data_IF_104268370649
#
_entry.id   IF_104268370649
#
_cell.length_a   1.000
_cell.length_b   1.000
_cell.length_c   1.000
_cell.angle_alpha   90.00
_cell.angle_beta   90.00
_cell.angle_gamma   90.00
#
_symmetry.space_group_name_H-M   'P 1'
#
loop_
_entity.id
_entity.type
_entity.pdbx_description
1 polymer ?
#
# COMPACT_ATOMS: atom_id res chain seq x y z
N UNK A 1 35.77 -2.77 -20.90
CA UNK A 1 35.05 -2.75 -20.94
C UNK A 1 33.62 -3.00 -19.79
N UNK A 2 34.11 -1.56 -19.01
CA UNK A 2 33.21 -1.57 -17.62
C UNK A 2 32.68 0.03 -17.84
N UNK A 3 32.30 0.72 -19.02
CA UNK A 3 31.97 2.09 -19.05
C UNK A 3 30.54 2.34 -20.01
N UNK A 4 29.89 1.26 -20.18
CA UNK A 4 28.43 1.25 -20.67
C UNK A 4 27.58 0.63 -19.58
N UNK A 5 27.27 0.59 -18.11
CA UNK A 5 26.35 -0.47 -17.58
C UNK A 5 26.12 0.92 -17.01
N UNK A 6 26.63 2.20 -16.57
CA UNK A 6 25.81 3.11 -15.85
C UNK A 6 25.05 3.80 -16.78
N UNK A 7 25.26 3.90 -18.45
CA UNK A 7 24.20 4.92 -18.87
C UNK A 7 23.15 4.22 -19.26
N UNK A 8 22.58 2.67 -18.26
CA UNK A 8 21.47 2.38 -18.60
C UNK A 8 20.69 2.69 -17.89
N UNK A 9 20.89 3.14 -16.68
CA UNK A 9 19.98 3.32 -15.62
C UNK A 9 19.10 4.72 -15.97
N UNK A 10 20.62 5.73 -16.83
CA UNK A 10 19.86 7.12 -16.74
C UNK A 10 18.84 7.26 -17.99
N UNK A 11 18.93 6.31 -18.57
CA UNK A 11 18.08 6.63 -20.13
C UNK A 11 16.59 6.13 -19.67
N UNK A 12 16.65 6.01 -18.88
CA UNK A 12 14.87 5.62 -18.16
C UNK A 12 14.50 7.17 -18.08
N UNK A 13 15.18 7.78 -17.21
CA UNK A 13 14.94 8.87 -16.48
C UNK A 13 14.63 9.49 -17.66
N UNK A 14 15.00 10.14 -18.87
CA UNK A 14 14.79 10.49 -20.20
C UNK A 14 13.25 10.79 -20.64
N UNK A 15 12.52 9.82 -20.70
CA UNK A 15 10.75 9.47 -21.54
C UNK A 15 9.84 10.15 -20.08
N UNK A 16 10.29 10.49 -18.85
CA UNK A 16 9.34 11.22 -18.43
C UNK A 16 9.94 13.01 -17.72
N UNK A 17 9.26 13.63 -18.09
CA UNK A 17 10.15 14.58 -17.86
C UNK A 17 10.34 15.16 -16.43
N UNK A 18 11.33 14.51 -15.69
CA UNK A 18 11.33 15.09 -14.51
C UNK A 18 12.58 16.03 -15.12
N UNK A 19 11.71 17.60 -13.86
CA UNK A 19 12.48 18.56 -14.87
C UNK A 19 13.55 18.84 -13.39
N UNK A 20 14.81 18.83 -13.65
CA UNK A 20 15.89 18.84 -12.59
C UNK A 20 16.12 20.03 -12.26
N UNK A 21 15.36 20.72 -10.85
CA UNK A 21 15.77 21.82 -10.49
C UNK A 21 14.60 21.24 -8.95
N UNK A 22 15.64 21.06 -7.96
CA UNK A 22 15.35 21.67 -6.53
C UNK A 22 14.76 23.17 -6.38
N UNK A 23 13.27 23.30 -5.94
CA UNK A 23 13.22 24.20 -5.01
C UNK A 23 12.45 23.77 -3.82
N UNK A 24 13.07 24.44 -2.71
CA UNK A 24 12.89 24.62 -1.24
C UNK A 24 11.52 25.06 -1.31
N UNK A 25 10.57 24.81 -1.16
CA UNK A 25 9.14 25.30 -0.80
C UNK A 25 8.97 25.07 0.67
N UNK A 26 8.99 26.87 0.75
CA UNK A 26 7.86 27.09 1.40
C UNK A 26 6.94 26.53 2.47
N UNK A 27 6.43 26.35 4.12
CA UNK A 27 4.81 25.97 4.44
C UNK A 27 4.06 26.70 3.90
N UNK A 28 3.22 25.99 3.49
CA UNK A 28 1.70 26.54 2.66
C UNK A 28 1.09 27.11 3.91
N UNK A 29 0.37 28.21 3.80
CA UNK A 29 0.17 28.88 5.15
C UNK A 29 -1.42 28.61 4.94
N UNK A 30 -2.05 27.73 6.05
CA UNK A 30 -2.83 26.85 5.91
C UNK A 30 -3.93 28.56 6.60
N UNK A 31 -4.70 29.05 5.40
CA UNK A 31 -5.90 29.82 5.93
C UNK A 31 -7.43 30.04 4.57
N UNK A 32 -7.97 28.72 5.32
CA UNK A 32 -9.19 28.51 4.61
C UNK A 32 -10.27 27.79 5.48
N UNK A 33 -11.25 28.64 6.15
CA UNK A 33 -11.76 28.03 7.31
C UNK A 33 -13.35 26.83 7.37
N UNK A 34 -13.06 26.02 7.44
CA UNK A 34 -13.88 24.92 7.03
C UNK A 34 -14.75 25.06 8.70
N UNK A 35 -16.09 24.98 8.79
CA UNK A 35 -16.78 25.33 9.52
C UNK A 35 -17.41 23.74 10.71
N UNK A 36 -16.31 23.87 11.95
CA UNK A 36 -16.44 22.78 12.41
C UNK A 36 -18.04 22.73 13.19
N UNK A 37 -18.61 21.61 12.85
CA UNK A 37 -19.46 21.01 13.81
C UNK A 37 -19.19 21.32 15.35
N UNK A 38 -19.14 21.73 16.67
CA UNK A 38 -18.85 21.35 17.44
C UNK A 38 -19.42 19.59 18.13
N UNK A 39 -18.89 18.83 18.17
CA UNK A 39 -18.83 18.18 19.05
C UNK A 39 -19.12 18.06 20.43
N UNK A 40 -20.30 17.97 21.16
CA UNK A 40 -19.87 18.13 23.01
C UNK A 40 -18.60 17.96 24.14
N UNK A 41 -18.69 18.85 24.02
CA UNK A 41 -17.17 18.44 25.04
C UNK A 41 -17.14 17.15 25.99
N UNK A 42 -16.55 16.21 25.70
CA UNK A 42 -15.97 15.49 26.66
C UNK A 42 -14.57 15.93 26.95
N UNK A 43 -14.44 16.18 28.39
CA UNK A 43 -13.46 17.03 29.06
C UNK A 43 -12.24 15.73 29.23
N UNK A 44 -11.18 15.55 28.45
CA UNK A 44 -10.08 14.65 28.40
C UNK A 44 -9.02 14.77 29.82
N UNK A 45 -9.02 13.87 30.64
CA UNK A 45 -8.08 14.31 31.95
C UNK A 45 -6.77 14.59 30.67
N UNK A 46 -5.85 14.78 31.17
CA UNK A 46 -4.36 15.08 30.42
C UNK A 46 -3.83 14.08 31.06
N UNK A 47 -3.57 13.11 30.30
CA UNK A 47 -2.71 11.83 30.98
C UNK A 47 -2.28 11.37 29.32
N UNK A 48 -0.60 11.10 29.55
CA UNK A 48 0.11 10.03 28.38
C UNK A 48 -0.77 9.95 26.98
N UNK A 49 -0.55 10.26 25.87
CA UNK A 49 -0.50 9.06 24.61
C UNK A 49 0.71 7.81 24.87
N UNK A 50 0.05 6.17 25.76
CA UNK A 50 0.64 5.73 25.48
C UNK A 50 0.51 4.93 24.51
N UNK A 51 1.52 5.59 23.22
CA UNK A 51 1.87 4.48 21.89
C UNK A 51 1.59 2.86 22.44
N UNK A 52 0.69 2.53 21.86
CA UNK A 52 0.50 1.10 22.14
C UNK A 52 1.97 0.42 21.33
N UNK A 53 2.48 -0.23 22.07
CA UNK A 53 3.83 -0.99 21.78
C UNK A 53 2.94 -2.25 21.79
N UNK A 54 2.25 -2.51 20.16
CA UNK A 54 1.94 -3.57 20.48
C UNK A 54 3.47 -4.36 19.86
N UNK A 55 3.90 -5.18 20.77
CA UNK A 55 5.42 -5.92 20.41
C UNK A 55 4.62 -6.86 19.67
N UNK A 56 4.25 -6.79 18.48
CA UNK A 56 3.77 -7.64 17.21
C UNK A 56 5.30 -8.38 16.22
N UNK A 57 5.41 -9.26 16.37
CA UNK A 57 6.89 -9.13 15.66
C UNK A 57 6.55 -8.62 14.53
N UNK A 58 7.33 -8.01 13.61
CA UNK A 58 7.15 -6.89 13.00
C UNK A 58 6.70 -7.67 11.84
N UNK A 59 5.76 -7.36 10.79
CA UNK A 59 5.59 -7.44 9.53
C UNK A 59 7.10 -7.79 8.34
N UNK A 60 7.36 -9.12 7.85
CA UNK A 60 8.10 -9.55 7.18
C UNK A 60 7.34 -8.85 5.44
N UNK A 61 8.57 -7.68 4.68
CA UNK A 61 8.14 -7.49 3.66
C UNK A 61 9.17 -8.01 2.74
N UNK A 62 8.55 -7.81 1.41
CA UNK A 62 9.51 -8.48 0.35
C UNK A 62 9.24 -7.68 -0.84
N UNK A 63 10.78 -7.39 -1.51
CA UNK A 63 10.48 -6.03 -2.90
C UNK A 63 11.94 -6.67 -3.85
N UNK A 64 11.19 -6.22 -5.06
CA UNK A 64 12.18 -6.30 -5.98
C UNK A 64 13.38 -5.62 -5.66
N UNK A 65 14.88 -5.32 -5.64
CA UNK A 65 15.90 -4.34 -5.89
C UNK A 65 15.77 -3.86 -7.33
N UNK A 66 15.44 -2.83 -7.57
CA UNK A 66 16.06 -2.00 -9.20
C UNK A 66 17.16 -1.37 -9.06
N UNK A 67 18.02 -0.84 -8.02
CA UNK A 67 18.46 0.44 -7.54
C UNK A 67 19.46 -0.03 -6.58
N UNK A 68 20.77 0.52 -5.89
CA UNK A 68 21.08 1.08 -5.21
C UNK A 68 22.66 1.68 -5.41
N UNK A 69 23.06 2.79 -4.28
CA UNK A 69 24.04 3.81 -5.22
C UNK A 69 25.24 3.31 -5.01
N UNK A 70 25.77 1.98 -4.25
CA UNK A 70 26.98 1.39 -4.43
C UNK A 70 26.69 0.39 -5.91
N UNK A 71 25.75 0.25 -6.16
CA UNK A 71 25.55 -0.46 -7.36
C UNK A 71 26.81 -1.22 -8.39
N UNK A 72 27.33 -2.46 -8.55
CA UNK A 72 28.89 -2.60 -9.17
C UNK A 72 29.56 -3.48 -8.13
N UNK A 73 29.21 -2.89 -6.60
CA UNK A 73 30.61 -3.05 -6.01
C UNK A 73 30.25 -4.82 -5.35
N UNK A 74 29.40 -5.67 -5.30
CA UNK A 74 28.75 -6.85 -5.07
C UNK A 74 28.04 -6.43 -3.33
N UNK A 75 27.76 -5.19 -3.13
CA UNK A 75 27.54 -5.01 -1.99
C UNK A 75 25.84 -5.40 -2.22
N UNK A 76 25.04 -4.93 -3.05
CA UNK A 76 23.40 -4.90 -3.06
C UNK A 76 23.51 -5.79 -4.33
N UNK A 77 23.36 -7.05 -4.63
CA UNK A 77 22.89 -7.77 -5.99
C UNK A 77 21.49 -7.45 -5.98
N UNK A 78 21.31 -7.31 -7.29
CA UNK A 78 20.25 -7.40 -8.31
C UNK A 78 18.99 -8.30 -7.26
N UNK A 79 17.64 -8.47 -7.34
CA UNK A 79 17.07 -9.84 -6.01
C UNK A 79 16.09 -9.27 -5.73
N UNK A 80 15.45 -10.51 -5.09
CA UNK A 80 14.54 -10.22 -4.22
C UNK A 80 14.86 -10.11 -2.73
N UNK A 81 14.67 -9.47 -1.86
CA UNK A 81 15.21 -8.89 -0.74
C UNK A 81 13.40 -9.08 0.29
N UNK A 82 13.82 -9.53 1.71
CA UNK A 82 12.89 -9.70 2.58
C UNK A 82 13.38 -8.20 3.71
N UNK A 83 12.69 -7.70 4.45
CA UNK A 83 13.02 -6.92 6.04
C UNK A 83 12.22 -6.85 6.70
N UNK A 84 12.13 -6.89 7.81
CA UNK A 84 11.18 -6.92 8.90
C UNK A 84 11.09 -5.24 9.40
N UNK A 85 9.83 -5.00 9.68
CA UNK A 85 9.53 -3.56 10.03
C UNK A 85 9.48 -2.79 11.27
N UNK A 86 9.82 -4.04 12.38
CA UNK A 86 10.85 -3.26 13.49
C UNK A 86 12.20 -3.38 13.91
N UNK A 87 12.86 -4.07 12.38
CA UNK A 87 14.60 -4.03 13.07
C UNK A 87 14.86 -2.76 12.00
N UNK A 88 14.97 -2.04 11.83
CA UNK A 88 15.50 -0.97 11.21
C UNK A 88 15.92 -1.38 10.21
N UNK A 89 15.18 -1.71 9.22
CA UNK A 89 14.75 -2.68 8.03
C UNK A 89 16.09 -2.74 7.51
N UNK A 90 16.66 -3.97 7.75
CA UNK A 90 18.47 -4.54 7.22
C UNK A 90 17.94 -5.65 6.17
N UNK A 91 17.61 -5.45 4.77
CA UNK A 91 17.39 -6.34 3.55
C UNK A 91 18.22 -7.61 3.70
N UNK A 92 17.11 -8.78 3.85
CA UNK A 92 18.00 -9.95 3.56
C UNK A 92 17.86 -10.22 2.00
N UNK A 93 18.66 -10.37 1.62
CA UNK A 93 18.90 -10.88 0.13
C UNK A 93 18.16 -12.95 0.28
N UNK A 94 17.34 -12.92 -0.77
CA UNK A 94 16.06 -13.77 -0.44
C UNK A 94 16.75 -15.02 -1.77
N UNK A 95 16.84 -13.91 -3.24
CA UNK A 95 17.07 -14.56 -4.61
C UNK A 95 17.82 -13.07 -5.45
N UNK A 96 18.50 -14.15 -5.54
CA UNK A 96 19.63 -13.40 -6.40
C UNK A 96 19.51 -13.74 -8.03
N UNK A 97 19.24 -12.44 -8.67
CA UNK A 97 19.06 -12.77 -10.44
C UNK A 97 20.44 -12.22 -11.15
N UNK A 98 20.58 -13.80 -11.34
CA UNK A 98 22.17 -13.60 -12.35
C UNK A 98 21.70 -12.70 -14.01
N UNK A 99 20.36 -12.84 -14.36
CA UNK A 99 19.95 -12.22 -15.45
C UNK A 99 19.97 -10.53 -15.59
N UNK A 100 19.69 -9.70 -14.31
CA UNK A 100 19.73 -9.05 -14.22
C UNK A 100 18.37 -8.38 -13.64
N UNK A 101 18.04 -7.33 -13.54
CA UNK A 101 16.72 -6.90 -12.07
C UNK A 101 15.67 -7.87 -13.07
N UNK A 102 14.89 -8.19 -11.76
CA UNK A 102 13.50 -8.95 -12.45
C UNK A 102 12.52 -8.40 -12.29
N UNK A 103 12.16 -7.41 -13.54
CA UNK A 103 10.72 -6.63 -13.66
C UNK A 103 11.91 -5.73 -13.45
N UNK A 104 12.67 -4.95 -13.88
CA UNK A 104 13.26 -3.56 -13.60
C UNK A 104 12.08 -2.81 -14.06
N UNK A 105 11.25 -1.84 -14.24
CA UNK A 105 11.17 -0.42 -14.74
C UNK A 105 9.34 -0.55 -14.65
N UNK A 106 9.22 -1.34 -14.01
CA UNK A 106 7.60 -1.52 -13.84
C UNK A 106 7.00 -1.43 -12.75
N UNK A 107 5.46 -1.76 -13.09
CA UNK A 107 4.90 -2.27 -11.28
C UNK A 107 5.15 -3.64 -11.48
N UNK A 108 5.04 -3.99 -10.18
CA UNK A 108 5.00 -5.39 -10.02
C UNK A 108 4.02 -6.26 -8.99
N UNK A 109 3.52 -7.20 -8.94
CA UNK A 109 2.38 -7.60 -7.84
C UNK A 109 2.47 -8.99 -7.51
N UNK A 110 1.85 -9.40 -6.23
CA UNK A 110 2.27 -10.94 -5.72
C UNK A 110 0.74 -11.55 -5.89
N UNK A 111 0.61 -12.26 -6.90
CA UNK A 111 -1.06 -12.63 -7.32
C UNK A 111 -1.14 -14.05 -6.39
N UNK A 112 -2.44 -14.43 -5.34
CA UNK A 112 -2.59 -15.50 -4.80
C UNK A 112 -1.31 -16.18 -3.64
N UNK A 113 -0.61 -15.48 -3.53
CA UNK A 113 0.54 -15.40 -2.72
C UNK A 113 1.56 -16.71 -3.55
N UNK A 114 1.65 -16.99 -4.47
CA UNK A 114 2.69 -18.05 -5.37
C UNK A 114 3.20 -17.22 -6.47
N UNK A 115 2.38 -16.07 -7.21
CA UNK A 115 3.00 -15.81 -8.79
C UNK A 115 2.96 -14.45 -8.68
N UNK A 116 4.59 -13.88 -8.99
CA UNK A 116 5.15 -12.38 -8.97
C UNK A 116 4.85 -12.31 -10.90
N UNK A 117 4.41 -11.29 -10.77
CA UNK A 117 3.62 -11.06 -12.09
C UNK A 117 4.72 -9.61 -11.87
N UNK A 118 5.50 -9.04 -13.06
CA UNK A 118 6.26 -7.72 -13.32
C UNK A 118 6.28 -7.19 -14.72
N UNK A 119 5.92 -5.92 -14.94
CA UNK A 119 6.20 -5.16 -16.39
C UNK A 119 7.33 -5.43 -16.18
N UNK A 120 8.27 -5.75 -17.27
CA UNK A 120 9.83 -5.07 -17.50
C UNK A 120 9.76 -4.37 -19.40
N UNK A 121 10.38 -3.55 -19.59
CA UNK A 121 11.00 -3.31 -20.64
C UNK A 121 12.60 -3.20 -21.20
N UNK A 122 12.84 -3.16 -22.04
CA UNK A 122 14.40 -4.26 -22.33
C UNK A 122 14.01 -3.26 -23.23
N UNK A 123 15.65 -2.65 -23.52
CA UNK A 123 16.28 -1.77 -24.90
C UNK A 123 16.95 -3.12 -25.52
N UNK A 124 16.47 -3.46 -26.62
CA UNK A 124 16.79 -4.54 -26.96
C UNK A 124 17.88 -4.13 -28.17
N UNK A 125 18.07 -2.68 -29.17
CA UNK A 125 19.06 -2.09 -30.04
C UNK A 125 18.91 -1.18 -30.67
N UNK A 126 19.80 0.06 -30.15
CA UNK A 126 19.52 1.57 -30.91
C UNK A 126 17.92 1.87 -30.20
N UNK A 127 16.66 2.16 -30.89
CA UNK A 127 15.83 2.74 -30.14
C UNK A 127 14.47 1.63 -29.78
N UNK A 128 14.63 0.71 -30.23
CA UNK A 128 14.11 -0.63 -29.96
C UNK A 128 13.46 -1.25 -28.97
N UNK A 129 12.46 -0.84 -28.05
CA UNK A 129 12.17 -1.18 -26.79
C UNK A 129 11.21 -2.08 -26.93
N UNK A 130 11.47 -3.67 -26.04
CA UNK A 130 10.38 -4.22 -25.69
C UNK A 130 10.06 -4.04 -24.46
N UNK A 131 8.17 -4.23 -24.11
CA UNK A 131 7.70 -4.55 -22.66
C UNK A 131 6.65 -5.57 -22.98
N UNK A 132 7.73 -6.25 -21.68
CA UNK A 132 6.73 -7.53 -21.18
C UNK A 132 6.50 -7.83 -20.13
N UNK A 133 5.12 -8.32 -19.76
CA UNK A 133 4.34 -9.04 -18.92
C UNK A 133 4.96 -10.52 -18.36
N UNK A 134 6.00 -10.77 -17.15
CA UNK A 134 6.61 -11.64 -17.17
C UNK A 134 5.77 -12.31 -15.67
N UNK A 135 5.47 -13.61 -15.33
CA UNK A 135 5.60 -14.07 -13.87
C UNK A 135 6.54 -15.27 -13.72
N UNK A 136 6.63 -15.37 -12.19
CA UNK A 136 7.36 -15.90 -11.51
C UNK A 136 6.86 -17.02 -10.47
N UNK A 137 6.99 -18.06 -10.26
CA UNK A 137 6.85 -18.04 -9.05
C UNK A 137 7.83 -18.42 -8.38
N UNK A 138 7.11 -17.88 -6.95
CA UNK A 138 8.11 -17.18 -6.09
C UNK A 138 8.75 -18.10 -5.15
N UNK A 139 8.39 -19.68 -5.38
CA UNK A 139 9.44 -20.79 -4.19
C UNK A 139 10.25 -20.82 -5.21
N UNK A 140 9.93 -21.52 -5.99
CA UNK A 140 11.53 -21.26 -7.02
C UNK A 140 12.19 -20.35 -7.79
N UNK A 141 11.83 -19.39 -8.06
CA UNK A 141 11.93 -18.38 -8.90
C UNK A 141 12.47 -18.24 -10.31
N UNK A 142 10.95 -19.38 -10.94
CA UNK A 142 11.85 -19.57 -12.09
C UNK A 142 10.52 -19.05 -13.13
N UNK A 143 10.86 -18.81 -13.86
CA UNK A 143 9.76 -17.97 -14.63
C UNK A 143 8.78 -19.25 -15.19
N UNK A 144 7.60 -18.43 -15.20
CA UNK A 144 6.71 -19.24 -15.42
C UNK A 144 6.24 -19.13 -16.40
N UNK A 145 5.95 -17.80 -17.42
CA UNK A 145 5.35 -17.07 -18.81
C UNK A 145 6.29 -15.86 -18.70
N UNK A 146 6.04 -15.71 -20.04
CA UNK A 146 6.81 -14.27 -21.14
C UNK A 146 5.87 -14.21 -21.84
N UNK A 147 5.36 -12.92 -21.63
CA UNK A 147 4.49 -12.13 -22.83
C UNK A 147 4.71 -10.67 -23.27
N UNK A 148 4.92 -10.78 -24.70
CA UNK A 148 4.87 -8.82 -25.07
C UNK A 148 4.01 -8.70 -25.20
N UNK A 149 3.94 -7.50 -24.72
CA UNK A 149 2.53 -5.99 -24.49
C UNK A 149 3.00 -5.03 -24.99
N UNK A 150 1.78 -3.97 -25.26
CA UNK A 150 2.34 -2.96 -25.79
C UNK A 150 3.09 -2.32 -25.12
N UNK A 151 3.83 -0.94 -25.90
CA UNK A 151 4.90 -0.37 -25.26
C UNK A 151 3.89 0.95 -24.44
N UNK A 152 2.58 1.09 -25.04
CA UNK A 152 1.64 2.06 -24.36
C UNK A 152 1.11 1.77 -22.82
N UNK A 153 1.88 0.60 -22.12
CA UNK A 153 1.18 -0.02 -21.11
C UNK A 153 2.80 -0.17 -20.50
N UNK A 154 3.02 1.21 -19.89
CA UNK A 154 4.16 1.54 -18.75
C UNK A 154 3.47 1.65 -17.08
N UNK A 155 3.76 0.30 -17.10
CA UNK A 155 2.96 0.27 -15.62
C UNK A 155 4.09 1.13 -14.37
N UNK A 156 3.59 2.15 -14.08
CA UNK A 156 4.19 2.84 -12.57
C UNK A 156 4.66 1.94 -11.34
N UNK A 157 3.18 1.20 -10.92
CA UNK A 157 2.97 0.05 -10.02
C UNK A 157 1.71 -0.30 -9.86
N UNK A 158 1.65 -1.43 -9.32
CA UNK A 158 0.61 -2.47 -9.51
C UNK A 158 0.24 -3.48 -8.71
N UNK A 159 -1.14 -3.35 -8.22
CA UNK A 159 -1.74 -4.24 -7.28
C UNK A 159 -2.66 -5.63 -7.28
N UNK A 160 -2.34 -6.61 -6.65
CA UNK A 160 -3.43 -8.08 -6.83
C UNK A 160 -4.82 -7.39 -5.80
N UNK A 161 -5.93 -7.10 -5.74
CA UNK A 161 -6.51 -7.05 -5.61
C UNK A 161 -7.70 -8.19 -4.66
N UNK A 162 -7.54 -8.88 -3.69
CA UNK A 162 -8.06 -10.78 -3.69
C UNK A 162 -9.63 -10.03 -3.46
N UNK A 163 -10.43 -9.39 -3.42
CA UNK A 163 -11.72 -9.19 -3.45
C UNK A 163 -12.20 -9.87 -4.50
N UNK A 164 -11.68 -9.17 -5.76
CA UNK A 164 -12.54 -9.46 -7.23
C UNK A 164 -11.21 -9.85 -7.75
N UNK A 165 -10.22 -10.49 -7.89
CA UNK A 165 -9.44 -11.44 -8.13
C UNK A 165 -8.86 -10.69 -9.04
N UNK A 166 -8.96 -9.52 -9.53
CA UNK A 166 -8.05 -8.14 -9.91
C UNK A 166 -6.78 -7.85 -10.36
N UNK A 167 -5.77 -6.88 -10.95
CA UNK A 167 -4.81 -6.57 -10.79
C UNK A 167 -5.04 -5.18 -10.98
N UNK A 168 -4.62 -4.22 -10.34
CA UNK A 168 -4.93 -2.78 -10.46
C UNK A 168 -3.61 -2.60 -10.80
N UNK A 169 -3.50 -1.16 -11.16
CA UNK A 169 -2.00 -0.41 -11.41
C UNK A 169 -2.92 1.27 -12.14
N UNK A 170 -1.52 1.57 -12.11
CA UNK A 170 -1.33 2.84 -12.96
C UNK A 170 -0.36 2.92 -14.05
N UNK A 171 -0.89 3.22 -15.08
CA UNK A 171 0.03 3.18 -16.41
C UNK A 171 0.25 4.29 -17.12
N UNK A 172 1.03 4.44 -17.68
CA UNK A 172 1.50 6.07 -18.10
C UNK A 172 1.53 5.41 -20.16
N UNK A 173 0.56 6.23 -20.59
CA UNK A 173 0.54 5.83 -21.79
C UNK A 173 1.38 6.91 -22.81
N UNK A 174 2.37 6.30 -23.41
CA UNK A 174 3.10 6.83 -24.58
C UNK A 174 2.75 7.81 -25.49
N UNK A 175 1.70 7.43 -25.82
CA UNK A 175 1.00 8.04 -27.02
C UNK A 175 0.21 9.17 -26.85
N UNK A 176 -0.39 9.21 -25.41
CA UNK A 176 -1.06 10.90 -25.18
C UNK A 176 -0.47 11.11 -23.55
N UNK A 177 0.92 10.78 -23.81
CA UNK A 177 1.46 11.64 -22.87
C UNK A 177 0.77 11.78 -21.58
N UNK A 178 -0.19 10.73 -20.79
CA UNK A 178 -0.53 10.92 -19.44
C UNK A 178 -0.84 9.20 -18.72
N UNK A 179 -1.03 9.45 -17.68
CA UNK A 179 -1.64 8.22 -17.25
C UNK A 179 -2.86 7.92 -17.30
N UNK A 180 -3.22 6.53 -16.93
CA UNK A 180 -4.20 6.02 -16.36
C UNK A 180 -4.72 5.00 -15.63
N UNK A 181 -5.45 4.81 -14.96
CA UNK A 181 -5.95 4.15 -13.60
C UNK A 181 -6.68 2.86 -14.69
N UNK A 182 -6.46 1.73 -14.08
CA UNK A 182 -7.21 0.34 -14.70
C UNK A 182 -6.67 -0.66 -14.24
N UNK A 183 -7.39 -1.31 -14.81
CA UNK A 183 -6.96 -3.10 -14.60
C UNK A 183 -5.88 -3.98 -15.70
N UNK A 184 -5.05 -4.75 -15.03
CA UNK A 184 -4.20 -5.49 -16.29
C UNK A 184 -4.84 -6.78 -16.60
N UNK A 185 -5.01 -7.31 -17.47
CA UNK A 185 -5.38 -8.67 -17.38
C UNK A 185 -4.13 -9.63 -18.01
N UNK A 186 -3.98 -10.88 -16.42
CA UNK A 186 -2.89 -11.24 -16.58
C UNK A 186 -2.51 -12.14 -17.97
N UNK A 187 -3.64 -12.84 -18.86
CA UNK A 187 -3.56 -13.76 -19.96
C UNK A 187 -3.00 -13.15 -21.10
N UNK A 188 -3.81 -11.72 -21.59
CA UNK A 188 -3.67 -10.89 -22.71
C UNK A 188 -2.46 -9.89 -22.56
N UNK A 189 -2.38 -9.24 -21.13
CA UNK A 189 -1.06 -7.76 -21.20
C UNK A 189 -1.82 -6.93 -21.20
N UNK A 190 -3.55 -6.56 -21.81
CA UNK A 190 -4.40 -5.62 -21.76
C UNK A 190 -4.56 -5.03 -20.83
N UNK A 191 -4.47 -3.67 -20.55
CA UNK A 191 -4.64 -2.82 -19.59
C UNK A 191 -6.35 -2.46 -20.20
N UNK A 192 -7.27 -2.67 -19.14
CA UNK A 192 -8.54 -2.38 -19.22
C UNK A 192 -8.52 -0.85 -18.89
N UNK A 193 -8.87 -0.14 -19.37
CA UNK A 193 -8.71 1.79 -18.78
C UNK A 193 -10.29 2.00 -18.06
N UNK A 194 -10.29 2.18 -16.58
CA UNK A 194 -11.57 2.75 -15.80
C UNK A 194 -11.35 4.43 -15.91
N UNK A 195 -10.41 4.86 -15.75
CA UNK A 195 -9.94 6.38 -15.69
C UNK A 195 -8.87 7.07 -16.20
N UNK A 196 -8.80 8.14 -16.62
CA UNK A 196 -7.72 8.87 -16.91
C UNK A 196 -7.33 9.27 -15.37
N UNK A 197 -6.01 9.86 -15.31
CA UNK A 197 -5.35 10.34 -14.30
C UNK A 197 -5.02 11.61 -14.70
N UNK A 198 -5.87 13.09 -13.93
CA UNK A 198 -6.18 13.96 -13.86
C UNK A 198 -4.79 14.77 -13.30
N UNK A 199 -4.03 14.34 -12.22
CA UNK A 199 -3.18 15.32 -11.27
C UNK A 199 -1.97 16.26 -12.22
N UNK A 200 -1.75 16.91 -11.80
CA UNK A 200 -0.48 17.38 -12.38
C UNK A 200 0.56 18.33 -11.59
N UNK A 201 1.74 17.87 -11.89
CA UNK A 201 2.93 18.85 -10.56
C UNK A 201 2.50 20.40 -10.58
N UNK A 202 3.94 20.81 -9.98
CA UNK A 202 3.73 22.39 -9.97
C UNK A 202 4.28 23.16 -10.87
N UNK A 203 4.08 22.37 -12.11
CA UNK A 203 4.56 22.99 -13.43
C UNK A 203 3.75 23.04 -14.07
N UNK A 204 2.47 22.08 -13.95
CA UNK A 204 1.51 21.46 -15.02
C UNK A 204 1.56 20.44 -15.97
N UNK A 205 2.52 19.31 -15.56
CA UNK A 205 2.66 18.32 -16.24
C UNK A 205 2.07 17.39 -15.86
N UNK A 206 1.80 16.23 -16.93
CA UNK A 206 0.13 15.00 -16.33
C UNK A 206 1.68 14.60 -15.31
N UNK A 207 0.98 13.96 -14.11
CA UNK A 207 1.61 13.08 -12.66
C UNK A 207 0.89 11.87 -12.42
N UNK A 208 1.28 11.33 -12.07
CA UNK A 208 0.94 9.41 -12.32
C UNK A 208 1.11 9.29 -10.35
N UNK A 209 0.94 8.48 -10.36
CA UNK A 209 0.73 7.20 -9.03
C UNK A 209 2.37 6.37 -8.39
N UNK A 210 2.84 6.84 -8.22
CA UNK A 210 4.12 5.82 -7.78
C UNK A 210 3.83 4.53 -7.09
N UNK A 211 2.97 4.31 -6.14
CA UNK A 211 2.26 3.69 -5.24
C UNK A 211 0.89 2.96 -5.68
N UNK A 212 0.34 1.91 -6.24
CA UNK A 212 -0.90 1.36 -6.42
C UNK A 212 -1.41 0.35 -5.19
N UNK A 213 -1.74 0.01 -3.84
CA UNK A 213 -1.69 -1.06 -3.19
C UNK A 213 -3.50 -1.21 -2.85
N UNK A 214 -3.69 -2.36 -2.90
CA UNK A 214 -5.15 -2.67 -2.41
C UNK A 214 -5.39 -3.65 -1.03
N UNK A 215 -5.91 -3.37 0.31
CA UNK A 215 -6.14 -4.04 1.29
C UNK A 215 -6.83 -5.44 1.29
N UNK A 216 -6.91 -6.21 1.96
CA UNK A 216 -7.84 -7.45 1.89
C UNK A 216 -9.45 -7.37 1.38
N UNK A 217 -9.68 -6.30 1.84
CA UNK A 217 -11.51 -5.95 1.77
C UNK A 217 -11.25 -5.64 0.63
N UNK A 218 -10.49 -5.26 -0.63
CA UNK A 218 -10.74 -4.82 -2.16
C UNK A 218 -10.96 -3.07 -1.84
N UNK A 219 -10.47 -2.38 -1.05
CA UNK A 219 -10.21 -0.93 -1.51
C UNK A 219 -8.69 -0.71 -1.75
N UNK A 220 -8.44 0.43 -2.82
CA UNK A 220 -7.37 0.66 -3.99
C UNK A 220 -7.11 2.13 -3.32
N UNK A 221 -5.35 1.86 -2.78
CA UNK A 221 -4.97 3.23 -2.56
C UNK A 221 -3.69 3.63 -3.17
N UNK A 222 -3.54 5.08 -3.61
CA UNK A 222 -2.11 5.23 -4.21
C UNK A 222 -1.77 6.76 -3.82
N UNK A 223 -0.26 6.33 -3.70
CA UNK A 223 0.60 7.36 -3.81
C UNK A 223 1.10 8.20 -4.68
N UNK A 224 0.95 9.68 -4.73
CA UNK A 224 0.95 10.20 -6.32
C UNK A 224 2.34 10.54 -6.24
N UNK A 225 3.05 11.06 -7.42
CA UNK A 225 4.00 12.00 -7.51
C UNK A 225 4.68 13.19 -6.99
N UNK A 226 3.47 13.55 -5.85
CA UNK A 226 3.84 14.54 -5.55
C UNK A 226 3.62 14.06 -4.11
N UNK A 227 3.56 12.54 -3.50
CA UNK A 227 3.52 12.59 -2.22
C UNK A 227 2.19 12.21 -1.50
N UNK A 228 1.11 13.00 -2.14
CA UNK A 228 -0.26 12.70 -1.89
C UNK A 228 -0.67 11.22 -2.04
N UNK A 229 -1.35 10.70 -0.58
CA UNK A 229 -1.85 9.80 -0.62
C UNK A 229 -3.59 9.82 -0.83
N UNK A 230 -4.46 8.97 -2.05
CA UNK A 230 -5.51 8.74 -2.57
C UNK A 230 -6.32 7.67 -2.76
N UNK A 231 -7.52 7.58 -2.46
CA UNK A 231 -8.39 6.07 -2.37
C UNK A 231 -8.95 6.11 -3.70
N UNK A 232 -9.15 5.52 -4.84
CA UNK A 232 -9.91 5.00 -5.79
C UNK A 232 -11.00 4.09 -5.58
N UNK A 233 -11.95 4.79 -6.34
CA UNK A 233 -13.70 4.00 -6.74
C UNK A 233 -12.73 2.77 -7.94
N UNK A 234 -13.14 1.50 -7.46
CA UNK A 234 -12.53 0.40 -8.48
C UNK A 234 -13.58 0.41 -9.80
N UNK A 235 -14.81 0.74 -9.74
CA UNK A 235 -15.93 0.77 -10.24
C UNK A 235 -15.31 1.58 -11.44
N UNK A 236 -15.45 2.92 -11.32
CA UNK A 236 -15.22 3.82 -12.11
C UNK A 236 -13.92 4.66 -12.44
N UNK A 237 -13.00 4.32 -11.32
CA UNK A 237 -11.80 4.99 -11.18
C UNK A 237 -11.35 6.20 -10.81
N UNK A 238 -12.79 6.78 -10.55
CA UNK A 238 -12.76 7.61 -9.84
C UNK A 238 -11.34 7.89 -8.72
N UNK A 239 -10.98 9.14 -7.89
CA UNK A 239 -9.97 9.11 -6.67
C UNK A 239 -10.30 10.41 -6.23
N UNK A 240 -9.88 10.01 -4.83
CA UNK A 240 -9.97 11.05 -3.83
C UNK A 240 -9.01 10.90 -3.04
N UNK A 241 -8.44 12.45 -2.73
CA UNK A 241 -7.65 13.18 -1.77
C UNK A 241 -7.99 12.73 -0.45
N UNK A 242 -6.87 11.81 0.09
CA UNK A 242 -6.99 11.61 1.89
C UNK A 242 -6.15 12.51 2.59
N UNK A 243 -4.77 13.14 2.30
CA UNK A 243 -3.74 13.63 2.64
C UNK A 243 -2.21 13.77 2.45
N UNK A 244 -1.51 14.43 2.81
CA UNK A 244 -0.23 14.38 2.44
C UNK A 244 0.58 13.88 3.37
N UNK A 245 1.69 12.44 2.45
CA UNK A 245 2.24 11.99 2.99
C UNK A 245 3.07 12.50 4.08
N UNK A 246 3.93 13.75 3.92
CA UNK A 246 4.76 14.34 4.33
C UNK A 246 6.13 14.00 4.00
N UNK A 247 6.53 12.99 2.72
CA UNK A 247 7.61 12.71 2.15
C UNK A 247 7.06 12.75 0.56
N UNK A 248 8.38 13.58 -0.40
CA UNK A 248 7.94 13.70 -1.76
C UNK A 248 8.81 12.28 -2.48
N UNK A 249 8.13 11.94 -3.29
CA UNK A 249 8.65 10.19 -3.38
C UNK A 249 9.22 10.52 -4.84
N UNK A 250 10.88 10.04 -5.49
CA UNK A 250 11.23 10.45 -6.82
C UNK A 250 11.40 9.13 -6.88
N UNK A 251 11.71 8.39 -8.54
CA UNK A 251 12.15 7.40 -8.91
C UNK A 251 10.67 6.42 -8.63
N UNK A 252 11.07 4.93 -8.95
CA UNK A 252 10.19 3.93 -8.65
C UNK A 252 10.08 3.57 -7.37
N UNK A 253 8.97 2.94 -7.26
CA UNK A 253 8.94 2.79 -6.12
C UNK A 253 7.03 1.66 -5.95
N UNK A 254 7.06 1.43 -4.92
CA UNK A 254 6.13 0.17 -4.65
C UNK A 254 5.85 0.60 -3.51
N UNK A 255 4.48 -0.13 -3.12
CA UNK A 255 3.42 0.11 -1.71
C UNK A 255 3.14 -1.45 -1.67
N UNK A 256 2.61 -1.88 -0.47
CA UNK A 256 1.46 -3.09 -0.38
C UNK A 256 1.05 -2.81 0.79
N UNK A 257 -0.06 -4.04 0.95
CA UNK A 257 -0.55 -3.95 2.78
C UNK A 257 -0.17 -5.18 2.73
N UNK A 258 -0.03 -5.47 4.23
CA UNK A 258 0.14 -6.64 5.09
C UNK A 258 -1.43 -6.96 5.23
N UNK A 259 -2.07 -7.61 4.88
CA UNK A 259 -3.69 -8.32 5.36
C UNK A 259 -3.51 -8.95 6.61
N UNK A 260 -2.88 -9.30 7.87
CA UNK A 260 -2.96 -9.51 8.98
C UNK A 260 -3.09 -8.13 9.54
N UNK A 261 -1.88 -7.38 10.00
CA UNK A 261 -2.03 -5.85 10.30
C UNK A 261 -3.13 -5.25 9.91
N UNK A 262 -3.29 -5.38 8.54
CA UNK A 262 -4.10 -4.34 8.09
C UNK A 262 -3.16 -3.08 7.26
N UNK A 263 -2.37 -2.88 7.68
CA UNK A 263 -1.23 -1.69 7.47
C UNK A 263 -0.43 -1.51 6.16
N UNK A 264 -0.35 0.07 5.63
CA UNK A 264 -0.22 0.21 4.23
C UNK A 264 1.40 0.56 4.70
N UNK A 265 2.57 -0.47 4.01
CA UNK A 265 3.59 0.19 3.98
C UNK A 265 4.06 0.35 2.29
N UNK A 266 4.75 1.35 2.98
CA UNK A 266 6.10 2.00 1.34
C UNK A 266 6.81 1.77 1.27
N UNK A 267 7.81 1.44 0.31
CA UNK A 267 9.14 1.36 0.26
C UNK A 267 9.61 2.72 -0.95
N UNK A 268 9.62 3.64 0.40
CA UNK A 268 9.51 5.10 -0.73
C UNK A 268 11.27 5.50 -0.39
N UNK A 269 11.71 6.30 -2.21
CA UNK A 269 12.88 6.98 -1.82
C UNK A 269 12.79 8.07 -2.42
N UNK A 270 14.22 8.43 -2.39
CA UNK A 270 14.28 10.00 -3.13
C UNK A 270 15.74 9.77 -2.99
N UNK A 271 16.09 11.34 -3.53
CA UNK A 271 17.67 11.49 -4.18
C UNK A 271 18.56 11.61 -2.84
N UNK A 272 17.79 11.84 -1.56
CA UNK A 272 18.51 11.87 -0.40
C UNK A 272 17.95 11.03 0.74
N UNK A 273 17.15 9.78 0.12
CA UNK A 273 17.01 8.86 1.60
C UNK A 273 15.87 7.97 0.81
N UNK A 274 16.13 6.72 1.57
CA UNK A 274 15.07 5.46 1.20
C UNK A 274 14.83 4.98 2.57
N UNK A 275 13.52 3.72 2.82
CA UNK A 275 13.38 3.53 3.61
C UNK A 275 11.92 2.58 3.52
N UNK A 276 11.81 1.68 4.24
CA UNK A 276 10.19 1.74 4.69
C UNK A 276 9.34 2.47 5.46
N UNK A 277 8.17 2.79 5.51
CA UNK A 277 7.34 3.72 6.03
C UNK A 277 6.04 2.94 6.41
N UNK A 278 5.23 3.46 7.37
CA UNK A 278 4.35 3.02 7.29
C UNK A 278 3.06 4.04 7.12
N UNK A 279 1.84 4.10 6.12
CA UNK A 279 1.35 5.02 6.03
C UNK A 279 -0.24 4.65 6.47
N UNK A 280 -0.45 6.21 7.33
CA UNK A 280 -2.00 5.52 7.83
C UNK A 280 -2.89 5.78 6.38
N UNK A 281 -3.70 5.25 6.61
CA UNK A 281 -5.10 5.65 5.03
C UNK A 281 -6.21 6.21 5.93
N UNK A 282 -6.15 6.80 7.11
CA UNK A 282 -7.28 8.21 7.17
C UNK A 282 -6.75 9.31 7.44
N UNK A 283 -5.31 9.86 7.40
CA UNK A 283 -5.02 10.94 7.35
C UNK A 283 -3.94 10.79 6.07
N UNK A 284 -3.29 10.06 5.52
CA UNK A 284 -2.51 9.91 4.15
C UNK A 284 -0.92 10.30 4.90
N UNK A 285 -0.85 10.58 6.56
CA UNK A 285 0.66 10.59 7.09
C UNK A 285 1.36 9.51 7.14
N UNK A 286 2.51 9.19 6.55
CA UNK A 286 4.01 8.58 6.73
C UNK A 286 4.67 8.50 7.48
N UNK A 287 4.64 7.22 8.51
CA UNK A 287 5.90 7.25 9.53
C UNK A 287 7.29 6.22 8.94
N UNK A 288 8.37 7.21 9.04
CA UNK A 288 9.35 6.35 8.95
C UNK A 288 9.97 5.24 9.91
N UNK A 289 9.95 4.04 9.55
CA UNK A 289 10.19 2.69 10.20
C UNK A 289 11.42 2.47 10.75
N UNK A 290 12.09 2.57 9.15
CA UNK A 290 13.75 2.53 8.66
C UNK A 290 13.91 2.76 7.74
N UNK A 291 15.33 3.20 7.47
CA UNK A 291 16.09 3.59 6.64
C UNK A 291 16.87 2.61 6.11
N UNK A 292 17.22 2.46 4.51
CA UNK A 292 18.11 1.65 4.01
C UNK A 292 18.71 2.63 3.92
N UNK A 293 20.46 2.33 3.80
CA UNK A 293 21.75 2.20 4.23
C UNK A 293 22.08 2.98 2.53
N UNK A 294 21.76 2.27 1.81
CA UNK A 294 22.16 2.85 0.39
C UNK A 294 21.54 3.16 -0.75
N UNK A 295 20.27 3.67 -0.66
CA UNK A 295 19.45 4.22 -1.13
C UNK A 295 18.89 3.61 -2.37
N UNK A 296 18.50 2.44 -1.75
CA UNK A 296 17.70 1.28 -2.47
C UNK A 296 16.53 1.82 -2.94
N UNK A 297 16.54 0.95 -4.23
CA UNK A 297 14.90 1.54 -4.55
C UNK A 297 14.60 -0.37 -4.97
N UNK A 298 13.36 -0.05 -4.14
CA UNK A 298 12.49 -1.70 -4.53
C UNK A 298 11.41 -1.14 -5.48
N UNK A 299 10.85 -2.41 -5.58
CA UNK A 299 9.25 -2.19 -6.78
C UNK A 299 8.87 -3.32 -6.28
N UNK A 300 8.08 -3.45 -6.70
CA UNK A 300 6.96 -5.00 -6.16
C UNK A 300 6.85 -5.14 -5.07
N UNK A 301 6.78 -4.38 -3.78
CA UNK A 301 6.85 -4.80 -2.80
C UNK A 301 5.46 -5.76 -1.95
N UNK A 302 5.74 -6.88 -1.30
CA UNK A 302 4.46 -7.58 -0.84
C UNK A 302 5.10 -8.26 0.46
N UNK A 303 3.30 -8.67 1.23
CA UNK A 303 3.39 -9.70 2.46
C UNK A 303 3.38 -10.92 1.95
N UNK A 304 3.54 -12.19 3.01
CA UNK A 304 3.58 -13.11 2.44
C UNK A 304 1.84 -13.16 3.50
N UNK A 305 1.56 -12.36 4.02
CA UNK A 305 0.23 -12.74 4.71
C UNK A 305 -1.10 -13.54 4.59
N UNK A 306 -1.72 -13.82 4.87
CA UNK A 306 -3.01 -14.35 4.49
C UNK A 306 -4.09 -13.45 4.02
N UNK A 307 -4.43 -14.19 2.51
CA UNK A 307 -5.77 -13.44 2.14
C UNK A 307 -7.26 -13.12 3.20
N UNK A 308 -7.58 -12.17 3.65
CA UNK A 308 -8.56 -12.44 4.32
C UNK A 308 -9.71 -13.11 4.67
N UNK A 309 -10.41 -13.77 5.23
CA UNK A 309 -11.50 -14.58 4.96
C UNK A 309 -12.70 -13.36 4.28
N UNK A 310 -12.66 -13.67 3.07
CA UNK A 310 -14.09 -12.96 2.55
C UNK A 310 -15.07 -12.97 2.54
N UNK A 311 -15.65 -14.74 3.30
CA UNK A 311 -16.72 -15.25 3.31
C UNK A 311 -17.32 -15.38 4.72
N UNK A 312 -15.78 -14.75 5.23
CA UNK A 312 -15.88 -14.63 6.80
C UNK A 312 -17.28 -13.39 7.02
N UNK A 313 -17.75 -13.12 8.61
CA UNK A 313 -18.33 -12.02 8.80
C UNK A 313 -17.70 -10.81 8.66
N UNK A 314 -18.52 -9.35 7.90
CA UNK A 314 -18.38 -7.91 7.59
C UNK A 314 -18.07 -7.37 9.16
N UNK A 315 -17.25 -6.33 9.38
CA UNK A 315 -17.23 -5.48 10.46
C UNK A 315 -18.65 -5.26 10.96
N UNK A 316 -18.15 -5.52 12.29
CA UNK A 316 -19.73 -4.68 13.53
C UNK A 316 -19.75 -3.44 13.00
N UNK A 317 -21.00 -2.64 13.49
CA UNK A 317 -21.40 -1.49 13.09
C UNK A 317 -21.83 -0.81 14.37
N UNK A 318 -22.53 0.39 14.26
CA UNK A 318 -23.10 1.17 15.87
C UNK A 318 -22.90 0.58 16.80
N UNK A 319 -21.41 0.66 16.75
CA UNK A 319 -20.72 0.63 18.20
C UNK A 319 -20.92 1.70 19.30
N UNK A 320 -21.19 2.04 20.18
CA UNK A 320 -21.65 2.90 21.29
C UNK A 320 -21.42 2.27 23.11
N UNK A 321 -20.60 3.38 23.05
CA UNK A 321 -20.51 2.85 24.81
C UNK A 321 -20.71 3.64 25.93
N UNK A 322 -21.71 3.72 26.73
CA UNK A 322 -22.56 4.37 27.37
C UNK A 322 -22.33 4.66 28.94
N UNK A 323 -21.38 5.26 29.69
CA UNK A 323 -21.50 5.19 31.19
C UNK A 323 -22.46 6.52 32.00
N UNK A 324 -22.97 5.87 32.69
CA UNK A 324 -23.88 6.81 33.99
C UNK A 324 -22.99 8.03 34.56
N UNK A 325 -22.59 8.77 33.95
CA UNK A 325 -21.93 10.35 35.06
C UNK A 325 -20.78 9.55 35.04
N UNK A 326 -20.27 9.88 35.88
CA UNK A 326 -18.75 9.32 36.70
C UNK A 326 -18.54 7.59 36.64
N UNK A 327 -19.05 7.19 36.48
CA UNK A 327 -19.31 5.72 36.80
C UNK A 327 -18.54 4.91 35.89
N UNK A 328 -17.42 3.83 36.60
CA UNK A 328 -16.64 3.29 35.42
C UNK A 328 -17.51 1.87 35.14
N UNK A 329 -18.38 1.61 35.34
CA UNK A 329 -19.48 0.64 35.09
C UNK A 329 -20.69 1.44 33.91
N UNK A 330 -20.91 0.63 32.82
CA UNK A 330 -21.62 0.99 32.07
C UNK A 330 -22.14 -0.10 30.86
N UNK A 331 -22.56 0.33 29.43
CA UNK A 331 -22.76 -0.62 28.68
C UNK A 331 -22.21 -0.02 27.13
N UNK A 332 -21.67 -1.57 27.17
CA UNK A 332 -21.44 -1.59 25.34
C UNK A 332 -22.55 -2.15 24.77
N UNK A 333 -22.52 -1.65 23.40
CA UNK A 333 -23.76 -1.95 22.57
C UNK A 333 -23.31 -1.93 20.89
N UNK A 334 -23.20 -3.16 20.24
CA UNK A 334 -22.67 -2.91 18.65
C UNK A 334 -23.76 -3.73 18.00
N UNK A 335 -23.59 -3.79 16.53
CA UNK A 335 -24.57 -4.54 15.74
C UNK A 335 -23.44 -4.97 14.94
N UNK A 336 -23.78 -6.54 15.28
CA UNK A 336 -23.42 -7.66 14.13
C UNK A 336 -23.85 -7.52 13.11
N UNK A 337 -22.53 -7.49 11.78
CA UNK A 337 -22.56 -7.81 10.35
C UNK A 337 -23.80 -8.36 9.70
N UNK A 338 -24.48 -7.80 9.04
CA UNK A 338 -25.54 -8.18 7.61
C UNK A 338 -24.87 -8.97 6.37
N UNK A 339 -23.72 -8.91 6.21
CA UNK A 339 -22.90 -9.33 5.21
C UNK A 339 -22.05 -9.70 5.45
N UNK A 340 -20.93 -10.70 4.73
CA UNK A 340 -19.63 -11.10 4.69
C UNK A 340 -18.91 -9.79 4.66
N UNK A 341 -17.43 -9.86 4.67
CA UNK A 341 -15.92 -9.04 3.93
C UNK A 341 -16.35 -8.60 2.22
N UNK A 342 -17.14 -9.71 1.28
CA UNK A 342 -16.95 -9.90 0.28
C UNK A 342 -18.16 -8.87 -0.10
N UNK A 343 -19.20 -8.26 0.95
CA UNK A 343 -20.60 -7.65 0.71
C UNK A 343 -21.51 -8.76 0.33
N UNK A 344 -21.43 -10.21 0.46
CA UNK A 344 -22.46 -11.20 0.28
C UNK A 344 -23.40 -11.23 1.76
N UNK A 345 -24.96 -11.65 1.28
CA UNK A 345 -25.59 -11.73 2.20
C UNK A 345 -25.08 -12.53 3.37
N UNK A 346 -25.04 -12.24 5.04
CA UNK A 346 -24.77 -13.48 5.86
C UNK A 346 -26.21 -13.37 6.50
N UNK A 347 -26.23 -14.99 6.65
CA UNK A 347 -27.61 -15.90 6.80
C UNK A 347 -27.28 -16.59 7.98
N UNK A 348 -28.15 -16.51 9.39
CA UNK A 348 -27.80 -17.54 10.04
C UNK A 348 -27.23 -16.56 11.61
N UNK A 349 -26.27 -17.70 12.26
CA UNK A 349 -25.81 -17.25 13.67
C UNK A 349 -24.21 -16.66 13.24
N UNK A 350 -23.80 -15.59 13.96
CA UNK A 350 -22.36 -15.32 14.02
C UNK A 350 -22.07 -15.28 15.62
N UNK A 351 -20.69 -15.82 15.67
CA UNK A 351 -19.94 -15.92 16.57
C UNK A 351 -18.85 -14.85 17.08
N UNK A 352 -19.37 -14.01 17.99
CA UNK A 352 -18.38 -12.81 18.38
C UNK A 352 -17.53 -12.73 19.71
N UNK A 353 -16.24 -12.11 19.84
CA UNK A 353 -16.08 -12.13 21.03
C UNK A 353 -15.46 -10.59 20.87
N UNK A 354 -16.18 -9.98 22.50
CA UNK A 354 -15.76 -8.71 22.92
C UNK A 354 -14.32 -8.66 23.85
N UNK A 355 -13.10 -7.58 23.35
CA UNK A 355 -11.72 -7.99 24.18
C UNK A 355 -11.64 -6.35 24.38
N UNK A 356 -10.94 -6.16 25.82
CA UNK A 356 -10.70 -4.82 26.34
C UNK A 356 -9.13 -5.37 27.20
N UNK A 357 -8.18 -4.44 26.06
CA UNK A 357 -7.06 -4.38 26.68
C UNK A 357 -6.21 -5.75 26.82
N UNK A 358 -6.49 -6.81 25.66
CA UNK A 358 -5.97 -7.62 25.44
C UNK A 358 -6.92 -9.00 26.32
N UNK A 359 -7.46 -8.78 27.27
CA UNK A 359 -8.81 -9.48 27.75
C UNK A 359 -10.16 -9.93 27.48
N UNK A 360 -10.58 -10.93 27.69
CA UNK A 360 -11.52 -11.36 26.97
C UNK A 360 -12.95 -11.18 27.71
N UNK A 361 -13.40 -9.92 27.61
CA UNK A 361 -14.61 -9.38 28.53
C UNK A 361 -15.94 -10.45 28.05
N UNK A 362 -16.29 -10.98 26.84
CA UNK A 362 -17.40 -11.40 26.74
C UNK A 362 -17.39 -12.24 25.45
N UNK A 363 -17.83 -13.24 25.38
CA UNK A 363 -17.71 -14.12 24.18
C UNK A 363 -19.57 -14.76 23.69
N UNK A 364 -20.28 -15.05 22.91
CA UNK A 364 -21.50 -15.24 22.30
C UNK A 364 -21.63 -15.26 20.42
N UNK A 365 -23.30 -15.90 20.73
CA UNK A 365 -23.40 -16.85 19.21
C UNK A 365 -24.80 -15.55 19.29
N UNK A 366 -24.88 -15.00 18.22
CA UNK A 366 -26.38 -14.30 18.01
C UNK A 366 -26.49 -14.03 16.22
N UNK A 367 -27.43 -13.57 16.09
CA UNK A 367 -28.25 -13.85 14.52
C UNK A 367 -27.52 -12.86 13.71
N UNK A 368 -27.36 -12.68 12.72
CA UNK A 368 -26.91 -11.30 11.67
C UNK A 368 -28.16 -10.53 11.54
N UNK A 369 -26.73 -8.97 11.78
CA UNK A 369 -27.71 -7.68 11.97
C UNK A 369 -28.26 -7.66 13.44
N UNK A 370 -28.22 -8.77 14.53
CA UNK A 370 -28.56 -8.51 15.66
C UNK A 370 -27.95 -7.23 16.71
N UNK A 371 -28.44 -6.41 17.58
CA UNK A 371 -28.14 -5.78 18.50
C UNK A 371 -27.35 -6.55 19.71
N UNK A 372 -26.33 -6.56 19.99
CA UNK A 372 -25.63 -7.10 21.28
C UNK A 372 -25.17 -5.92 22.42
N UNK A 373 -25.82 -6.13 22.98
CA UNK A 373 -25.46 -5.07 24.13
C UNK A 373 -25.00 -6.14 25.52
N UNK A 374 -23.58 -5.23 26.12
CA UNK A 374 -22.98 -6.08 27.50
C UNK A 374 -22.86 -5.17 28.11
N UNK A 375 -22.94 -5.55 29.50
CA UNK A 375 -22.26 -4.54 31.04
C UNK A 375 -20.97 -4.52 30.60
N UNK A 376 -20.27 -3.52 30.51
CA UNK A 376 -18.80 -2.88 31.36
C UNK A 376 -18.44 -2.49 32.39
N UNK A 377 -17.30 -2.89 32.89
CA UNK A 377 -16.75 -1.58 34.21
C UNK A 377 -15.47 -2.22 33.86
N UNK A 378 -14.86 -0.74 33.87
CA UNK A 378 -13.89 -0.45 33.45
C UNK A 378 -12.38 0.00 34.64
N UNK A 379 -11.64 0.54 34.33
CA UNK A 379 -10.36 1.39 35.54
C UNK A 379 -10.75 2.71 34.78
N UNK A 380 -10.01 3.87 35.57
CA UNK A 380 -9.86 5.07 35.14
C UNK A 380 -8.82 4.99 34.27
N UNK A 381 -8.71 5.51 33.12
CA UNK A 381 -7.87 5.39 31.89
C UNK A 381 -8.30 5.45 30.75
N UNK A 382 -7.40 5.13 29.64
CA UNK A 382 -7.29 4.72 28.30
C UNK A 382 -7.69 3.11 28.58
N UNK A 383 -8.61 2.68 27.55
CA UNK A 383 -8.76 1.61 27.06
C UNK A 383 -9.11 1.21 25.55
N UNK A 384 -8.56 -0.27 25.27
CA UNK A 384 -8.47 -0.33 23.84
C UNK A 384 -9.68 -1.45 23.66
N UNK A 385 -10.99 -1.12 22.79
CA UNK A 385 -11.95 -2.17 22.40
C UNK A 385 -11.60 -2.94 21.14
N UNK A 386 -11.40 -4.13 21.74
CA UNK A 386 -11.73 -5.15 20.37
C UNK A 386 -13.37 -6.08 19.93
N UNK A 387 -13.68 -5.84 19.03
CA UNK A 387 -14.72 -6.83 18.60
C UNK A 387 -14.51 -7.64 17.32
#
# INVERSE_FOLDING_TARGET
MKKNLITFCFLLLLFVPFGTKAHLIAPRNASEKTTVIPASRISSPKGLTKVLENTVDGTTLYGNLIFAQSWGNDSSPMGIYKFNTTDNPKAELVYRSEAGPIGANGGATLVDAKYFYCITYTKLSGTTISNELICYDIESWTEVSRKAIPLTTISTDMTWNPADQKVYGAFYNTTKNGYVFGTLDLETGAVNKLSDITLQDDKGYPAGFVVIAANSIGEVYGISQMGDLYKFNTEDGSYSLIGATGYTPLYQQSGCFDFTTKQLYWAACNENSSGIYQVNTDTGEATLLGSFNDLEEFVGLYSLSPNADLEGPGSVTDIDIAFEGAALSGTITFKLPTTTVSGNKLSGDINYTVEIDDETLSSGTSTAGSLVELPITLSEGSHTLEI
#
